data_IF_791752413631
#
_entry.id   IF_791752413631
#
_cell.length_a   1.000
_cell.length_b   1.000
_cell.length_c   1.000
_cell.angle_alpha   90.00
_cell.angle_beta   90.00
_cell.angle_gamma   90.00
#
_symmetry.space_group_name_H-M   'P 1'
#
loop_
_entity.id
_entity.type
_entity.pdbx_description
1 polymer ?
#
# COMPACT_ATOMS: atom_id res chain seq x y z
N UNK A 1 -23.82 -5.96 4.81
CA UNK A 1 -22.72 -6.16 4.06
C UNK A 1 -21.72 -7.52 4.83
N UNK A 2 -20.98 -8.44 3.66
CA UNK A 2 -20.50 -9.50 4.85
C UNK A 2 -18.85 -9.01 4.15
N UNK A 3 -18.54 -9.59 5.13
CA UNK A 3 -16.38 -9.76 4.57
C UNK A 3 -16.48 -10.44 3.89
N UNK A 4 -15.30 -9.97 2.68
CA UNK A 4 -15.24 -10.45 1.85
C UNK A 4 -13.89 -11.96 1.32
N UNK A 5 -13.46 -11.55 2.65
CA UNK A 5 -12.22 -12.71 2.75
C UNK A 5 -12.18 -14.03 2.64
N UNK A 6 -13.46 -14.53 3.35
CA UNK A 6 -13.61 -15.63 3.67
C UNK A 6 -13.90 -16.22 2.06
N UNK A 7 -14.08 -15.67 1.06
CA UNK A 7 -14.42 -15.86 -0.12
C UNK A 7 -13.70 -16.45 -0.66
N UNK A 8 -13.51 -17.63 -1.69
CA UNK A 8 -12.51 -18.78 -2.25
C UNK A 8 -11.87 -18.03 -2.80
N UNK A 9 -11.69 -17.51 -4.04
CA UNK A 9 -11.21 -16.50 -4.12
C UNK A 9 -9.98 -15.44 -3.83
N UNK A 10 -10.43 -14.65 -2.27
CA UNK A 10 -10.05 -13.86 -1.70
C UNK A 10 -8.87 -14.71 -0.66
N UNK A 11 -9.25 -15.81 -0.11
CA UNK A 11 -8.87 -16.69 0.82
C UNK A 11 -7.10 -17.71 -0.38
N UNK A 12 -7.68 -17.73 -1.58
CA UNK A 12 -6.77 -18.19 -2.21
C UNK A 12 -5.76 -17.33 -2.39
N UNK A 13 -5.64 -15.95 -2.51
CA UNK A 13 -5.06 -15.03 -2.75
C UNK A 13 -3.92 -14.44 -1.23
N UNK A 14 -4.52 -14.75 -0.01
CA UNK A 14 -4.40 -14.68 1.20
C UNK A 14 -2.98 -15.81 1.47
N UNK A 15 -3.65 -16.82 0.57
CA UNK A 15 -2.61 -18.45 0.96
C UNK A 15 -1.43 -17.81 -0.10
N UNK A 16 -1.87 -17.76 -1.12
CA UNK A 16 -0.62 -17.36 -1.73
C UNK A 16 0.68 -16.46 -1.26
N UNK A 17 0.07 -15.66 -0.80
CA UNK A 17 1.48 -14.42 -0.22
C UNK A 17 1.39 -14.79 1.12
N UNK A 18 0.93 -15.72 1.88
CA UNK A 18 1.51 -16.30 3.32
C UNK A 18 2.25 -17.58 2.45
N UNK A 19 2.20 -18.60 1.89
CA UNK A 19 2.57 -19.76 1.30
C UNK A 19 4.30 -18.97 0.85
N UNK A 20 4.31 -17.72 0.61
CA UNK A 20 5.99 -17.66 0.19
C UNK A 20 6.70 -17.21 1.47
N UNK A 21 6.29 -16.97 2.99
CA UNK A 21 7.16 -16.70 3.60
C UNK A 21 7.00 -17.93 4.21
N UNK A 22 5.65 -18.63 4.59
CA UNK A 22 6.00 -20.26 5.29
C UNK A 22 7.06 -21.35 4.13
N UNK A 23 7.57 -20.81 2.80
CA UNK A 23 8.50 -21.55 2.00
C UNK A 23 9.84 -20.95 2.19
N UNK A 24 10.19 -19.70 2.68
CA UNK A 24 11.20 -19.25 2.91
C UNK A 24 11.68 -18.12 1.99
N UNK A 25 10.72 -17.79 0.80
CA UNK A 25 10.74 -16.68 -0.15
C UNK A 25 10.74 -15.91 0.33
N UNK A 26 10.23 -14.94 1.47
CA UNK A 26 9.87 -13.77 2.42
C UNK A 26 10.20 -13.91 3.91
N UNK A 27 11.42 -14.56 4.13
CA UNK A 27 11.90 -14.71 5.41
C UNK A 27 11.53 -13.65 6.04
N UNK A 28 10.58 -13.85 7.62
CA UNK A 28 10.17 -13.68 8.85
C UNK A 28 10.96 -13.29 9.84
N UNK A 29 11.75 -14.63 10.12
CA UNK A 29 12.06 -15.21 11.06
C UNK A 29 13.18 -14.40 12.58
N UNK A 30 13.39 -13.41 11.78
CA UNK A 30 14.38 -12.25 12.61
C UNK A 30 14.00 -10.72 12.90
N UNK A 31 12.00 -11.04 12.88
CA UNK A 31 11.79 -9.14 12.50
C UNK A 31 10.55 -9.26 13.64
N UNK A 32 11.59 -8.33 15.39
CA UNK A 32 10.85 -8.02 16.23
C UNK A 32 10.14 -6.96 15.95
N UNK A 33 9.64 -6.15 14.73
CA UNK A 33 8.60 -5.04 14.26
C UNK A 33 8.29 -5.25 12.50
N UNK A 34 7.21 -5.24 12.21
CA UNK A 34 6.74 -4.74 10.41
C UNK A 34 7.63 -3.10 10.65
N UNK A 35 8.71 -3.21 10.47
CA UNK A 35 9.12 -1.84 10.09
C UNK A 35 9.68 -1.83 8.59
N UNK A 36 9.77 -0.43 8.43
CA UNK A 36 9.94 -0.38 6.58
C UNK A 36 11.48 -1.04 6.60
N UNK A 37 11.39 -2.36 5.51
CA UNK A 37 12.66 -2.91 5.57
C UNK A 37 13.17 -2.02 4.33
N UNK A 38 12.77 -1.02 3.76
CA UNK A 38 13.75 -0.43 2.77
C UNK A 38 15.58 -0.09 2.94
N UNK A 39 15.95 -0.28 4.87
CA UNK A 39 16.83 0.10 4.98
C UNK A 39 17.76 -1.30 4.55
N UNK A 40 17.14 -2.53 4.62
CA UNK A 40 17.51 -3.74 5.10
C UNK A 40 17.70 -4.31 3.04
N UNK A 41 16.83 -3.90 2.64
CA UNK A 41 16.78 -3.51 1.20
C UNK A 41 18.17 -3.20 0.49
N UNK A 42 18.31 -2.28 0.38
CA UNK A 42 19.54 -1.30 -0.28
C UNK A 42 20.35 -0.93 0.67
N UNK A 43 20.55 -0.81 1.79
CA UNK A 43 21.41 -0.55 2.49
C UNK A 43 22.26 -1.64 3.15
N UNK A 44 21.52 -2.61 3.02
CA UNK A 44 22.15 -3.80 3.79
C UNK A 44 22.31 -5.07 3.10
N UNK A 45 21.90 -4.88 1.89
CA UNK A 45 21.66 -6.47 0.92
C UNK A 45 21.12 -7.51 1.05
N UNK A 46 20.05 -7.36 2.08
CA UNK A 46 19.77 -8.50 2.92
C UNK A 46 18.13 -8.91 1.66
N UNK A 47 17.44 -8.19 0.57
CA UNK A 47 16.60 -8.62 -0.22
C UNK A 47 16.89 -8.23 -1.47
N UNK A 48 16.51 -9.07 -2.52
CA UNK A 48 16.38 -8.76 -4.17
C UNK A 48 14.82 -7.86 -4.50
N UNK A 49 13.68 -8.17 -3.80
CA UNK A 49 12.26 -7.44 -4.28
C UNK A 49 11.87 -7.03 -2.49
N UNK A 50 11.30 -5.92 -3.20
CA UNK A 50 10.22 -5.18 -1.74
C UNK A 50 9.13 -4.73 -2.24
N UNK A 51 8.26 -5.18 -1.62
CA UNK A 51 6.83 -4.03 -2.02
C UNK A 51 6.92 -3.16 -1.06
N UNK A 52 6.77 -1.51 -1.67
CA UNK A 52 6.91 -0.66 -1.01
C UNK A 52 6.05 0.70 -1.61
N UNK A 53 5.47 1.32 -0.82
CA UNK A 53 4.65 2.68 -1.34
C UNK A 53 5.91 3.25 -2.10
N UNK A 54 4.89 4.49 -2.89
CA UNK A 54 5.77 5.34 -3.71
C UNK A 54 6.14 6.68 -2.62
N UNK A 55 5.63 6.79 -1.58
CA UNK A 55 5.65 7.42 -0.06
C UNK A 55 7.20 7.21 0.21
N UNK A 56 7.61 5.64 0.46
CA UNK A 56 8.49 5.36 1.29
C UNK A 56 9.78 5.49 0.03
N UNK A 57 9.62 5.45 -1.34
CA UNK A 57 10.41 5.36 -2.49
C UNK A 57 11.28 7.03 -2.49
N UNK A 58 11.03 8.09 -1.58
CA UNK A 58 11.92 8.86 -1.08
C UNK A 58 13.09 8.40 -0.53
N UNK A 59 13.21 7.20 -0.24
CA UNK A 59 14.41 6.38 0.11
C UNK A 59 14.97 5.55 -0.68
N UNK A 60 14.08 5.79 -1.44
CA UNK A 60 14.97 4.61 -2.94
C UNK A 60 15.78 5.75 -3.64
N UNK A 61 16.96 5.50 -4.01
CA UNK A 61 18.29 6.49 -4.62
C UNK A 61 17.44 6.58 -5.71
N UNK A 62 17.21 7.52 -6.83
CA UNK A 62 17.07 7.59 -8.45
C UNK A 62 15.69 7.72 -8.38
N UNK A 63 14.81 7.28 -7.19
CA UNK A 63 13.12 6.93 -7.73
C UNK A 63 12.76 8.51 -8.05
N UNK A 64 12.96 9.51 -7.36
CA UNK A 64 12.67 10.89 -7.27
C UNK A 64 14.09 11.55 -7.30
N UNK A 65 14.07 12.68 -7.74
CA UNK A 65 15.47 13.60 -8.26
C UNK A 65 16.04 13.97 -7.06
N UNK A 66 15.95 13.21 -6.10
CA UNK A 66 17.28 13.30 -4.62
C UNK A 66 17.67 11.35 -4.95
N UNK A 67 18.58 11.69 -6.01
CA UNK A 67 19.83 10.50 -5.23
C UNK A 67 20.51 11.06 -4.10
N UNK A 68 20.05 10.33 -3.07
CA UNK A 68 21.72 10.72 -1.84
C UNK A 68 22.48 9.45 -1.89
N UNK A 69 22.52 8.26 -3.08
CA UNK A 69 23.51 7.49 -3.38
C UNK A 69 23.60 6.91 -4.87
N UNK A 70 24.42 7.35 -5.89
CA UNK A 70 24.35 7.36 -7.32
C UNK A 70 24.72 6.03 -7.74
N UNK A 71 25.49 5.56 -7.03
CA UNK A 71 25.78 3.96 -6.93
C UNK A 71 24.98 2.89 -7.07
N UNK A 72 23.91 3.01 -6.34
CA UNK A 72 22.75 1.74 -6.68
C UNK A 72 21.86 2.34 -7.99
N UNK A 73 21.60 3.41 -8.85
CA UNK A 73 20.71 4.14 -9.57
C UNK A 73 20.86 3.09 -10.95
N UNK A 74 21.43 2.36 -11.18
CA UNK A 74 21.48 1.86 -11.92
C UNK A 74 21.25 0.02 -11.47
N UNK A 75 21.55 -0.39 -10.27
CA UNK A 75 21.05 -1.80 -9.67
C UNK A 75 19.80 -1.81 -9.73
N UNK A 76 18.86 -1.12 -9.81
CA UNK A 76 17.23 -1.51 -8.96
C UNK A 76 16.41 -0.98 -9.80
N UNK A 77 14.94 -1.84 -10.45
CA UNK A 77 14.01 -1.33 -11.26
C UNK A 77 12.75 -1.84 -10.20
N UNK A 78 12.00 -0.81 -11.02
CA UNK A 78 10.30 -1.10 -10.65
C UNK A 78 9.53 -1.78 -11.36
N UNK A 79 8.40 -2.71 -11.05
CA UNK A 79 7.92 -3.88 -11.74
C UNK A 79 6.36 -3.16 -11.03
N UNK A 80 5.21 -3.88 -11.72
CA UNK A 80 4.04 -3.75 -11.68
C UNK A 80 3.91 -5.33 -10.37
N UNK A 81 2.81 -4.70 -9.62
CA UNK A 81 2.33 -6.13 -8.78
C UNK A 81 2.16 -7.34 -9.60
N UNK A 82 2.14 -8.40 -9.64
CA UNK A 82 1.81 -9.59 -10.51
C UNK A 82 0.41 -9.77 -10.46
N UNK A 83 0.01 -10.07 -11.98
CA UNK A 83 -1.48 -9.92 -11.87
C UNK A 83 -2.07 -11.40 -11.42
N UNK A 84 -2.76 -11.90 -11.08
CA UNK A 84 -3.37 -12.83 -10.24
C UNK A 84 -4.49 -13.22 -11.16
N UNK A 85 -4.95 -14.44 -10.93
CA UNK A 85 -6.42 -14.76 -11.36
C UNK A 85 -7.43 -13.63 -12.14
N UNK A 86 -8.05 -12.54 -10.55
CA UNK A 86 -8.89 -11.72 -10.89
C UNK A 86 -8.17 -10.78 -11.66
N UNK A 87 -7.12 -10.58 -12.58
CA UNK A 87 -6.22 -9.25 -12.43
C UNK A 87 -5.16 -8.62 -11.92
N UNK A 88 -4.94 -7.37 -12.06
CA UNK A 88 -3.46 -6.77 -11.31
C UNK A 88 -4.00 -5.99 -10.93
N UNK A 89 -3.73 -5.51 -9.29
CA UNK A 89 -3.90 -4.50 -8.22
C UNK A 89 -3.10 -4.15 -7.59
N UNK A 90 -3.34 -2.81 -7.37
CA UNK A 90 -1.96 -1.83 -6.51
C UNK A 90 -2.78 -1.74 -5.43
N UNK A 91 -2.71 -1.31 -4.22
CA UNK A 91 -3.17 -0.22 -2.92
C UNK A 91 -3.12 0.73 -3.52
N UNK A 92 -4.22 1.66 -3.35
CA UNK A 92 -4.22 3.22 -3.36
C UNK A 92 -4.59 3.73 -1.93
N UNK A 93 -3.89 3.82 -1.20
CA UNK A 93 -4.74 4.63 0.13
C UNK A 93 -4.00 6.32 -0.06
N UNK A 94 -4.18 7.21 0.93
CA UNK A 94 -4.15 8.46 1.53
C UNK A 94 -4.24 9.33 2.18
N UNK A 95 -4.33 10.74 1.83
CA UNK A 95 -4.99 11.48 2.77
C UNK A 95 -5.65 12.37 2.06
N UNK A 96 -7.00 12.98 2.09
CA UNK A 96 -8.29 13.77 1.91
C UNK A 96 -8.49 14.89 2.78
N UNK A 97 -9.01 15.44 2.09
CA UNK A 97 -8.94 17.44 3.12
C UNK A 97 -10.51 17.26 2.97
N UNK A 98 -10.75 17.98 4.46
CA UNK A 98 -12.28 18.16 4.68
C UNK A 98 -12.24 19.01 5.62
N UNK A 99 -13.46 19.80 5.32
CA UNK A 99 -14.10 20.69 6.04
C UNK A 99 -14.87 20.64 7.28
N UNK A 100 -13.99 20.75 8.66
CA UNK A 100 -15.28 20.28 9.70
C UNK A 100 -16.71 21.14 9.46
N UNK A 101 -17.56 20.94 10.12
CA UNK A 101 -18.96 21.34 9.89
C UNK A 101 -18.52 22.10 10.93
N UNK A 102 -18.09 22.33 11.92
CA UNK A 102 -18.01 23.42 12.94
C UNK A 102 -17.10 24.65 12.56
N UNK A 103 -16.72 24.25 11.45
CA UNK A 103 -15.74 25.99 10.93
C UNK A 103 -16.74 27.20 10.83
N UNK A 104 -15.92 28.20 11.36
CA UNK A 104 -16.53 29.84 11.16
C UNK A 104 -16.14 30.14 9.55
N UNK A 105 -15.31 29.66 8.96
CA UNK A 105 -14.45 30.27 7.94
C UNK A 105 -14.73 29.07 7.03
N UNK A 106 -15.71 28.76 6.68
CA UNK A 106 -16.33 27.74 5.58
C UNK A 106 -15.44 28.14 4.01
N UNK A 107 -15.93 29.50 3.73
CA UNK A 107 -15.52 29.42 2.15
C UNK A 107 -14.14 29.57 2.30
N UNK A 108 -13.40 30.04 3.21
CA UNK A 108 -11.83 30.49 3.24
C UNK A 108 -11.28 29.31 2.85
N UNK A 109 -11.19 28.20 3.88
CA UNK A 109 -11.12 26.80 3.99
C UNK A 109 -11.60 26.15 2.42
N UNK A 110 -12.35 26.59 1.68
CA UNK A 110 -12.77 26.09 0.21
C UNK A 110 -11.67 26.59 -0.59
N UNK A 111 -11.87 27.93 -0.59
CA UNK A 111 -10.76 28.43 -0.98
C UNK A 111 -9.54 27.57 -1.27
N UNK A 112 -9.27 27.49 0.28
CA UNK A 112 -7.73 26.89 0.52
C UNK A 112 -7.66 25.55 0.06
N UNK A 113 -8.92 24.87 0.25
CA UNK A 113 -8.66 23.18 -0.52
C UNK A 113 -8.42 23.44 -2.31
N UNK A 114 -9.31 24.28 -2.79
CA UNK A 114 -9.26 24.18 -4.61
C UNK A 114 -7.56 24.90 -4.55
N UNK A 115 -6.99 25.49 -3.73
CA UNK A 115 -5.78 25.86 -3.81
C UNK A 115 -4.67 24.80 -4.12
N UNK A 116 -4.85 23.84 -2.93
CA UNK A 116 -4.01 22.48 -2.58
C UNK A 116 -4.03 21.83 -3.48
N UNK A 117 -5.83 21.54 -4.29
CA UNK A 117 -5.88 20.48 -4.91
C UNK A 117 -5.27 20.61 -6.52
N UNK A 118 -4.95 22.66 -6.65
CA UNK A 118 -5.01 23.15 -8.14
C UNK A 118 -3.40 22.18 -8.48
N UNK A 119 -3.35 21.89 -9.83
CA UNK A 119 -2.36 21.37 -10.66
C UNK A 119 -1.05 21.86 -10.47
N UNK A 120 -1.17 23.43 -10.47
CA UNK A 120 0.41 24.58 -10.30
C UNK A 120 0.52 24.17 -8.93
N UNK A 121 0.28 24.16 -7.52
CA UNK A 121 0.35 23.69 -6.01
C UNK A 121 0.46 22.15 -6.30
N UNK A 122 0.27 21.49 -6.97
CA UNK A 122 0.50 19.81 -6.32
C UNK A 122 2.24 19.72 -7.29
N UNK A 123 2.19 20.01 -8.70
CA UNK A 123 3.42 20.47 -9.02
C UNK A 123 4.41 21.32 -8.20
N UNK A 124 4.56 21.93 -7.50
CA UNK A 124 4.82 22.74 -6.80
C UNK A 124 5.14 21.76 -5.56
N UNK A 125 4.39 21.10 -4.62
CA UNK A 125 4.51 20.36 -3.71
C UNK A 125 5.73 19.26 -4.01
N UNK A 126 5.63 18.79 -5.50
CA UNK A 126 6.21 17.21 -5.79
C UNK A 126 7.83 18.09 -5.98
N UNK A 127 7.42 18.71 -6.90
CA UNK A 127 9.14 19.57 -6.74
C UNK A 127 10.25 19.53 -5.43
N UNK A 128 9.00 20.40 -4.24
CA UNK A 128 9.74 20.55 -3.35
C UNK A 128 9.97 19.59 -1.89
N UNK A 129 8.73 18.65 -2.08
CA UNK A 129 8.99 17.40 -1.19
C UNK A 129 8.61 15.70 -1.43
N UNK A 130 9.37 15.38 -3.05
CA UNK A 130 8.61 14.40 -3.70
C UNK A 130 7.42 13.50 -3.15
N UNK A 131 6.42 14.84 -2.79
CA UNK A 131 4.91 13.91 -2.58
C UNK A 131 3.96 14.00 -3.88
N UNK A 132 3.65 12.47 -4.09
CA UNK A 132 3.16 12.03 -5.94
C UNK A 132 1.64 13.21 -5.64
N UNK A 133 1.65 13.86 -6.84
CA UNK A 133 0.26 14.45 -7.08
C UNK A 133 -1.03 13.50 -7.16
N UNK A 134 -2.21 13.77 -6.65
CA UNK A 134 -3.43 13.11 -6.39
C UNK A 134 -4.29 13.50 -7.83
N UNK A 135 -3.70 14.81 -8.30
CA UNK A 135 -4.52 14.92 -9.32
C UNK A 135 -4.13 14.56 -11.15
N UNK A 136 -4.67 13.75 -12.00
CA UNK A 136 -3.70 12.99 -13.36
C UNK A 136 -3.30 13.96 -14.19
N UNK A 137 -3.62 15.59 -14.08
CA UNK A 137 -3.53 16.60 -15.24
C UNK A 137 -2.10 17.33 -14.23
N UNK A 138 -1.42 16.82 -12.98
CA UNK A 138 -0.23 17.05 -12.49
C UNK A 138 0.75 16.00 -12.44
N UNK A 139 -0.29 14.57 -12.55
CA UNK A 139 1.20 13.70 -12.81
C UNK A 139 1.41 13.85 -14.21
N UNK A 140 0.58 13.96 -15.27
CA UNK A 140 0.89 13.49 -16.71
C UNK A 140 1.58 14.86 -16.86
N UNK A 141 1.77 15.73 -16.16
CA UNK A 141 2.56 17.38 -16.42
C UNK A 141 4.09 17.23 -15.99
N UNK A 142 4.40 16.17 -15.46
CA UNK A 142 4.95 16.09 -14.60
C UNK A 142 6.38 14.17 -14.98
N UNK A 143 5.24 13.52 -15.47
CA UNK A 143 5.89 12.42 -15.50
C UNK A 143 5.65 12.20 -17.53
N UNK A 144 5.43 13.55 -18.15
CA UNK A 144 5.58 12.75 -19.87
C UNK A 144 6.70 12.51 -20.51
N UNK A 145 7.77 13.01 -19.56
CA UNK A 145 9.56 12.44 -19.97
C UNK A 145 9.83 11.18 -18.82
N UNK A 146 8.53 10.76 -18.33
CA UNK A 146 9.20 9.82 -17.12
C UNK A 146 10.16 8.77 -17.47
N UNK A 147 11.32 8.31 -16.76
CA UNK A 147 11.94 7.03 -16.53
C UNK A 147 10.79 6.05 -17.19
N UNK A 148 11.28 4.88 -17.14
CA UNK A 148 10.85 3.28 -17.41
C UNK A 148 10.40 2.99 -15.90
N UNK A 149 10.69 3.02 -14.94
CA UNK A 149 10.17 3.42 -13.50
C UNK A 149 9.12 4.04 -13.30
N UNK A 150 9.52 5.11 -13.58
CA UNK A 150 8.17 6.33 -13.27
C UNK A 150 6.99 5.98 -14.29
N UNK A 151 7.27 5.54 -15.58
CA UNK A 151 6.39 4.81 -16.05
C UNK A 151 5.17 3.81 -15.67
N UNK A 152 5.88 2.88 -15.02
CA UNK A 152 5.37 1.42 -14.30
C UNK A 152 4.23 2.15 -12.92
N UNK A 153 5.36 3.38 -12.27
CA UNK A 153 4.46 3.88 -10.55
C UNK A 153 3.12 4.23 -11.65
N UNK A 154 3.09 5.57 -12.76
CA UNK A 154 2.10 6.63 -13.31
C UNK A 154 0.79 4.96 -14.12
N UNK A 155 1.29 4.27 -14.32
CA UNK A 155 0.44 3.08 -14.91
C UNK A 155 -0.39 2.59 -13.84
N UNK A 156 0.47 2.28 -12.80
CA UNK A 156 -0.21 1.36 -11.71
C UNK A 156 -0.98 2.23 -11.31
N UNK A 157 -1.14 3.65 -10.54
CA UNK A 157 -1.78 4.89 -10.36
C UNK A 157 -2.94 4.64 -10.99
N UNK A 158 -2.95 4.74 -12.27
CA UNK A 158 -4.34 5.02 -13.54
C UNK A 158 -5.00 4.31 -13.70
N UNK A 159 -4.15 2.87 -13.55
CA UNK A 159 -5.08 1.47 -14.28
C UNK A 159 -5.31 0.55 -13.18
N UNK A 160 -4.36 0.41 -11.89
CA UNK A 160 -4.17 -1.29 -11.20
C UNK A 160 -4.36 -0.06 -9.57
N UNK A 161 -4.77 1.03 -9.33
CA UNK A 161 -4.92 1.45 -8.04
C UNK A 161 -6.32 1.35 -7.76
N UNK A 162 -6.51 0.58 -6.34
CA UNK A 162 -7.47 0.24 -6.02
C UNK A 162 -7.42 0.31 -4.26
N UNK A 163 -8.92 1.22 -3.81
CA UNK A 163 -8.55 1.34 -2.60
C UNK A 163 -9.73 0.77 -2.05
N UNK A 164 -9.88 0.63 -0.12
CA UNK A 164 -10.60 -0.39 0.46
C UNK A 164 -11.95 0.32 -0.12
N UNK A 165 -13.18 -0.04 0.12
CA UNK A 165 -14.58 -0.15 0.17
C UNK A 165 -14.56 0.73 1.61
N UNK A 166 -15.55 2.15 1.44
CA UNK A 166 -15.63 3.06 2.55
C UNK A 166 -17.16 2.18 3.46
N UNK A 167 -16.85 2.28 4.39
CA UNK A 167 -18.17 1.82 5.37
C UNK A 167 -17.41 2.17 7.05
N UNK A 168 -18.79 2.92 7.40
CA UNK A 168 -18.17 4.06 8.91
C UNK A 168 -17.30 3.39 9.78
N UNK A 169 -17.64 2.01 9.96
CA UNK A 169 -16.72 1.05 10.76
C UNK A 169 -15.93 0.73 10.63
N UNK A 170 -14.42 1.37 9.12
CA UNK A 170 -13.21 0.54 8.69
C UNK A 170 -12.53 0.76 9.60
N UNK A 171 -12.11 1.83 10.44
CA UNK A 171 -11.13 1.62 11.65
C UNK A 171 -10.94 0.50 12.43
N UNK A 172 -12.52 -0.20 12.82
CA UNK A 172 -12.52 -1.13 14.01
C UNK A 172 -12.12 -2.34 13.02
N UNK A 173 -12.79 -2.52 11.83
CA UNK A 173 -12.50 -3.67 11.02
C UNK A 173 -11.06 -3.69 10.59
N UNK A 174 -10.23 -2.74 10.23
CA UNK A 174 -9.17 -2.62 10.21
C UNK A 174 -8.32 -3.49 11.12
N UNK A 175 -8.25 -2.88 12.63
CA UNK A 175 -8.03 -3.42 13.58
C UNK A 175 -7.57 -5.16 13.61
N UNK A 176 -8.70 -5.66 13.34
CA UNK A 176 -9.83 -6.82 12.94
C UNK A 176 -8.49 -7.72 12.56
N UNK A 177 -8.44 -7.36 11.02
CA UNK A 177 -7.58 -7.65 10.03
C UNK A 177 -6.37 -8.01 10.41
N UNK A 178 -5.92 -6.71 11.23
CA UNK A 178 -4.59 -6.52 11.57
C UNK A 178 -4.07 -7.58 12.57
N UNK A 179 -4.96 -8.14 13.01
CA UNK A 179 -4.83 -9.01 14.80
C UNK A 179 -4.62 -11.12 13.67
N UNK A 180 -5.68 -10.66 12.50
CA UNK A 180 -5.81 -12.10 11.76
C UNK A 180 -4.74 -11.83 10.93
N UNK A 181 -4.19 -10.97 10.29
CA UNK A 181 -2.68 -11.48 9.77
C UNK A 181 -1.68 -11.64 10.81
N UNK A 182 -1.61 -10.98 11.09
CA UNK A 182 -0.20 -10.94 12.98
C UNK A 182 -0.56 -12.36 13.08
N UNK A 183 -1.59 -13.41 13.44
CA UNK A 183 -1.77 -14.35 14.10
C UNK A 183 -1.00 -15.12 12.87
N UNK A 184 -1.72 -14.89 11.50
CA UNK A 184 -0.76 -16.10 10.13
C UNK A 184 0.31 -16.03 10.42
N UNK A 185 1.01 -14.81 10.59
CA UNK A 185 2.38 -14.60 10.35
C UNK A 185 3.15 -15.29 11.86
N UNK A 186 2.85 -14.79 13.20
CA UNK A 186 2.94 -15.61 13.83
C UNK A 186 2.91 -17.27 13.98
N UNK A 187 1.80 -17.64 13.30
CA UNK A 187 1.51 -19.68 13.26
C UNK A 187 2.85 -19.84 12.39
N UNK A 188 2.95 -19.15 11.03
CA UNK A 188 4.30 -19.33 10.25
C UNK A 188 5.58 -19.10 10.95
N UNK A 189 6.07 -18.53 12.18
CA UNK A 189 7.25 -18.32 12.51
C UNK A 189 6.95 -19.58 13.89
N UNK A 190 6.28 -19.78 14.66
CA UNK A 190 5.90 -21.09 15.31
C UNK A 190 6.01 -22.37 14.40
N UNK A 191 6.06 -22.30 13.56
CA UNK A 191 6.04 -23.75 12.24
C UNK A 191 4.41 -24.54 12.47
N UNK A 192 3.06 -23.42 13.23
CA UNK A 192 1.91 -24.12 13.15
C UNK A 192 0.92 -24.07 12.23
N UNK A 193 1.60 -23.10 11.21
CA UNK A 193 0.58 -22.64 10.13
C UNK A 193 0.39 -23.72 8.86
N UNK A 194 -0.54 -23.75 8.48
CA UNK A 194 -1.35 -24.67 7.98
C UNK A 194 -2.62 -24.37 6.60
N UNK A 195 -3.09 -24.89 5.85
CA UNK A 195 -4.23 -25.26 5.27
C UNK A 195 -5.56 -24.77 5.95
N UNK A 196 -5.67 -25.84 7.08
CA UNK A 196 -6.65 -25.59 8.05
C UNK A 196 -6.57 -24.78 8.77
N UNK A 197 -5.45 -24.23 9.41
CA UNK A 197 -5.23 -23.22 10.39
C UNK A 197 -6.08 -22.00 9.61
N UNK A 198 -5.40 -21.57 8.02
CA UNK A 198 -6.18 -20.36 7.62
C UNK A 198 -7.53 -20.36 7.34
N UNK A 199 -7.97 -21.68 7.01
CA UNK A 199 -9.57 -21.73 7.15
C UNK A 199 -10.32 -21.55 8.22
N UNK A 200 -10.05 -21.97 9.04
CA UNK A 200 -10.64 -21.90 10.58
C UNK A 200 -10.40 -20.35 10.97
N UNK A 201 -9.21 -20.06 11.17
CA UNK A 201 -8.48 -18.48 11.63
C UNK A 201 -9.36 -17.40 10.68
N UNK A 202 -9.81 -17.87 8.94
CA UNK A 202 -10.56 -16.83 8.02
C UNK A 202 -11.85 -17.01 8.49
N UNK A 203 -11.80 -17.75 9.20
CA UNK A 203 -13.90 -17.88 9.66
C UNK A 203 -13.58 -17.19 10.60
N UNK A 204 -13.24 -17.30 11.36
CA UNK A 204 -13.36 -16.78 12.97
C UNK A 204 -13.13 -15.06 12.92
N UNK A 205 -12.39 -14.53 12.02
CA UNK A 205 -12.10 -13.30 11.75
C UNK A 205 -13.37 -12.53 11.21
N UNK A 206 -13.82 -13.59 9.94
CA UNK A 206 -15.31 -12.95 9.05
C UNK A 206 -16.04 -12.79 9.90
N UNK A 207 -16.50 -13.78 10.61
CA UNK A 207 -18.05 -13.62 12.05
C UNK A 207 -17.44 -12.60 12.80
N UNK A 208 -16.32 -12.05 13.12
CA UNK A 208 -15.92 -10.69 14.09
C UNK A 208 -16.47 -9.56 12.73
N UNK A 209 -15.84 -9.41 11.81
CA UNK A 209 -16.10 -8.32 11.06
C UNK A 209 -17.45 -8.33 10.31
N UNK A 210 -18.32 -10.17 10.41
CA UNK A 210 -20.01 -9.57 9.63
C UNK A 210 -20.85 -8.88 10.42
N UNK A 211 -20.20 -9.22 11.94
CA UNK A 211 -20.83 -8.61 13.07
C UNK A 211 -21.02 -7.19 13.29
N UNK A 212 -19.47 -6.32 13.12
CA UNK A 212 -19.31 -4.99 12.88
C UNK A 212 -20.26 -4.55 11.47
N UNK A 213 -20.08 -5.10 10.79
CA UNK A 213 -20.92 -4.88 9.06
C UNK A 213 -22.17 -5.15 9.41
N UNK A 214 -23.06 -5.63 10.68
CA UNK A 214 -24.61 -5.70 10.39
C UNK A 214 -25.27 -4.63 11.70
N UNK A 215 -24.09 -3.83 12.46
CA UNK A 215 -24.61 -2.48 13.73
C UNK A 215 -24.88 -1.35 12.26
#
# INVERSE_FOLDING_TARGET
MMAGFQEREALRGIKFYFDLMHKGYAPITGRKVPGYPVNDFFAANRYSMIIISSVAAYNIPGFFERASRPEVLDKFGVAFLPAGPGGRFSFLGGYNLAISSYSEHREEAWQFIKYLTSKEFQIRQYKAASVLPTGIDALNALFHEGTDNEKVLIETYKNYGRSYKQVDAWGSIEFILVEFFGNIIDAIKNHSYSGDFLTRETNKYAEQVNYILSL
#
